data_IF_691179456162
#
_entry.id   IF_691179456162
#
_cell.length_a   1.000
_cell.length_b   1.000
_cell.length_c   1.000
_cell.angle_alpha   90.00
_cell.angle_beta   90.00
_cell.angle_gamma   90.00
#
_symmetry.space_group_name_H-M   'P 1'
#
loop_
_entity.id
_entity.type
_entity.pdbx_description
1 polymer ?
#
# COMPACT_ATOMS: atom_id res chain seq x y z
N UNK A 1 -31.69 29.75 -42.80
CA UNK A 1 -31.54 29.32 -41.11
C UNK A 1 -31.05 27.98 -40.83
N UNK A 2 -30.20 27.85 -39.32
CA UNK A 2 -29.13 27.30 -39.49
C UNK A 2 -29.07 25.77 -39.54
N UNK A 3 -27.75 25.06 -40.29
CA UNK A 3 -27.41 23.65 -39.90
C UNK A 3 -26.30 23.68 -38.73
N UNK A 4 -27.10 23.90 -37.60
CA UNK A 4 -26.17 23.60 -36.52
C UNK A 4 -25.61 21.70 -36.30
N UNK A 5 -24.50 21.67 -37.26
CA UNK A 5 -24.05 20.20 -37.15
C UNK A 5 -24.03 20.10 -35.73
N UNK A 6 -24.35 19.07 -35.33
CA UNK A 6 -24.58 18.58 -33.56
C UNK A 6 -22.82 17.97 -33.76
N UNK A 7 -22.04 18.42 -33.48
CA UNK A 7 -20.67 18.61 -33.24
C UNK A 7 -20.32 17.45 -32.00
N UNK A 8 -21.65 17.68 -30.90
CA UNK A 8 -21.63 16.96 -29.42
C UNK A 8 -20.96 15.68 -29.78
N UNK A 9 -21.00 14.55 -30.51
CA UNK A 9 -20.76 13.17 -30.59
C UNK A 9 -19.32 12.71 -30.69
N UNK A 10 -18.66 13.56 -31.64
CA UNK A 10 -17.32 14.20 -32.22
C UNK A 10 -16.60 14.42 -30.50
N UNK A 11 -17.18 15.37 -29.93
CA UNK A 11 -16.49 16.09 -28.90
C UNK A 11 -16.24 14.65 -27.84
N UNK A 12 -17.25 13.85 -27.62
CA UNK A 12 -17.52 13.12 -26.77
C UNK A 12 -16.39 11.88 -26.94
N UNK A 13 -16.52 11.12 -28.41
CA UNK A 13 -15.87 10.44 -28.46
C UNK A 13 -14.07 10.81 -28.64
N UNK A 14 -13.75 12.32 -28.25
CA UNK A 14 -12.42 12.36 -28.16
C UNK A 14 -11.94 12.36 -27.18
N UNK A 15 -13.21 12.89 -26.34
CA UNK A 15 -12.89 12.65 -24.72
C UNK A 15 -12.92 11.48 -23.78
N UNK A 16 -13.04 10.79 -24.52
CA UNK A 16 -13.25 9.10 -24.44
C UNK A 16 -11.84 8.28 -24.47
N UNK A 17 -11.68 9.11 -26.13
CA UNK A 17 -10.21 8.23 -26.23
C UNK A 17 -8.74 8.93 -25.88
N UNK A 18 -9.20 9.92 -25.29
CA UNK A 18 -7.55 10.84 -24.50
C UNK A 18 -8.56 9.91 -22.58
N UNK A 19 -8.90 8.97 -22.68
CA UNK A 19 -9.15 8.25 -21.55
C UNK A 19 -7.51 8.13 -20.56
N UNK A 20 -7.97 7.29 -19.44
CA UNK A 20 -6.73 7.46 -18.71
C UNK A 20 -4.98 6.44 -18.35
N UNK A 21 -4.66 6.45 -20.35
CA UNK A 21 -3.56 5.63 -20.16
C UNK A 21 -2.60 6.01 -19.62
N UNK A 22 -2.31 7.05 -18.56
CA UNK A 22 -1.33 7.64 -17.69
C UNK A 22 -1.37 7.04 -16.70
N UNK A 23 -2.15 6.22 -15.90
CA UNK A 23 -1.96 5.56 -14.76
C UNK A 23 -1.16 4.45 -14.81
N UNK A 24 -0.10 4.43 -15.56
CA UNK A 24 0.88 3.45 -15.54
C UNK A 24 1.41 3.37 -14.02
N UNK A 25 1.80 2.76 -13.20
CA UNK A 25 2.11 2.49 -11.43
C UNK A 25 3.71 3.07 -11.75
N UNK A 26 4.24 3.84 -11.04
CA UNK A 26 5.71 4.30 -11.04
C UNK A 26 6.43 3.57 -10.52
N UNK A 27 7.72 2.92 -11.11
CA UNK A 27 8.73 1.77 -10.65
C UNK A 27 8.89 2.27 -9.51
N UNK A 28 9.15 3.65 -8.85
CA UNK A 28 8.97 3.31 -7.53
C UNK A 28 7.92 3.38 -6.75
N UNK A 29 6.34 3.55 -7.23
CA UNK A 29 5.50 2.93 -6.97
C UNK A 29 5.16 1.36 -6.44
N UNK A 30 5.81 0.78 -7.51
CA UNK A 30 5.85 -0.72 -7.11
C UNK A 30 6.75 -1.11 -6.55
N UNK A 31 7.52 -0.90 -6.16
CA UNK A 31 8.69 -1.19 -5.17
C UNK A 31 8.22 -1.08 -3.61
N UNK A 32 7.49 0.22 -3.78
CA UNK A 32 6.78 0.73 -2.63
C UNK A 32 5.79 -0.21 -1.78
N UNK A 33 4.53 -0.99 -3.09
CA UNK A 33 3.62 -1.61 -2.89
C UNK A 33 4.35 -3.55 -2.32
N UNK A 34 5.64 -3.90 -3.13
CA UNK A 34 6.35 -5.24 -2.64
C UNK A 34 6.63 -5.08 -1.43
N UNK A 35 7.52 -3.86 -0.89
CA UNK A 35 7.83 -3.40 0.40
C UNK A 35 6.75 -3.47 1.71
N UNK A 36 5.54 -3.25 1.15
CA UNK A 36 4.59 -2.54 2.10
C UNK A 36 3.34 -4.60 2.30
N UNK A 37 3.55 -5.08 1.69
CA UNK A 37 3.57 -6.43 1.27
C UNK A 37 4.07 -7.48 2.60
N UNK A 38 5.49 -6.96 2.01
CA UNK A 38 6.41 -8.22 2.63
C UNK A 38 6.44 -7.28 4.22
N UNK A 39 6.07 -6.41 4.52
CA UNK A 39 5.95 -5.86 5.62
C UNK A 39 5.39 -6.29 6.84
N UNK A 40 4.12 -6.56 5.61
CA UNK A 40 2.40 -7.24 6.66
C UNK A 40 2.38 -8.60 6.71
N UNK A 41 3.39 -8.75 5.88
CA UNK A 41 3.81 -10.81 5.91
C UNK A 41 4.57 -10.68 7.59
N UNK A 42 5.48 -9.76 8.17
CA UNK A 42 6.21 -9.80 8.93
C UNK A 42 4.88 -9.26 10.62
N UNK A 43 4.22 -8.57 10.16
CA UNK A 43 3.04 -8.08 10.97
C UNK A 43 2.39 -9.56 11.48
N UNK A 44 1.57 -10.13 10.26
CA UNK A 44 1.05 -11.52 10.16
C UNK A 44 1.61 -12.56 11.14
N UNK A 45 3.04 -12.67 10.84
CA UNK A 45 3.76 -13.06 11.56
C UNK A 45 3.66 -13.37 12.64
N UNK A 46 4.32 -11.84 13.61
CA UNK A 46 4.93 -11.68 14.82
C UNK A 46 3.14 -11.66 15.55
N UNK A 47 1.88 -11.48 15.07
CA UNK A 47 0.67 -11.61 15.72
C UNK A 47 0.59 -13.40 15.52
N UNK A 48 0.83 -13.92 14.93
CA UNK A 48 0.34 -15.59 14.76
C UNK A 48 1.04 -16.34 15.36
N UNK A 49 2.73 -15.70 16.31
CA UNK A 49 3.29 -16.14 17.15
C UNK A 49 3.21 -15.78 18.86
N UNK A 50 2.73 -14.68 18.42
CA UNK A 50 2.09 -13.97 19.74
C UNK A 50 0.61 -13.18 19.77
N UNK A 51 -0.71 -14.33 19.92
CA UNK A 51 -1.79 -13.84 19.73
C UNK A 51 -2.53 -13.04 20.65
N UNK A 52 -1.64 -13.32 21.75
CA UNK A 52 -2.47 -12.64 23.40
C UNK A 52 -2.16 -11.23 22.91
N UNK A 53 -3.07 -10.50 24.22
CA UNK A 53 -3.58 -9.00 24.03
C UNK A 53 -2.40 -8.43 25.32
N UNK A 54 -2.02 -9.12 25.91
CA UNK A 54 -0.87 -8.80 26.88
C UNK A 54 0.09 -7.82 26.76
N UNK A 55 1.17 -6.74 27.99
CA UNK A 55 2.24 -6.06 27.88
C UNK A 55 3.33 -7.28 27.10
N UNK A 56 3.36 -8.81 27.56
CA UNK A 56 4.61 -9.42 27.34
C UNK A 56 3.98 -9.61 26.40
N UNK A 57 3.18 -10.37 25.41
CA UNK A 57 3.19 -10.60 24.33
C UNK A 57 3.22 -9.67 23.18
N UNK A 58 2.74 -8.51 23.66
CA UNK A 58 2.92 -7.13 22.69
C UNK A 58 4.15 -6.68 22.47
N UNK A 59 5.31 -7.02 23.21
CA UNK A 59 6.76 -6.96 23.14
C UNK A 59 7.02 -8.35 22.72
N UNK A 60 6.98 -8.92 23.19
CA UNK A 60 7.26 -10.44 21.56
C UNK A 60 7.20 -10.18 20.20
N UNK A 61 5.88 -9.70 20.03
CA UNK A 61 5.37 -9.34 18.91
C UNK A 61 6.21 -8.49 18.27
N UNK A 62 6.88 -7.05 19.02
CA UNK A 62 7.22 -6.11 18.70
C UNK A 62 9.00 -6.65 18.41
N UNK A 63 9.16 -7.38 19.03
CA UNK A 63 10.98 -8.25 18.84
C UNK A 63 10.55 -9.04 17.64
N UNK A 64 9.96 -9.82 17.22
CA UNK A 64 9.71 -10.60 16.27
C UNK A 64 9.31 -10.25 14.61
N UNK A 65 8.37 -9.08 15.09
CA UNK A 65 8.28 -7.76 13.64
C UNK A 65 10.22 -7.16 13.49
N UNK A 66 10.54 -6.97 14.48
CA UNK A 66 11.72 -6.35 14.01
C UNK A 66 12.65 -6.93 13.57
N UNK A 67 12.69 -8.51 13.97
CA UNK A 67 13.50 -9.45 13.37
C UNK A 67 13.44 -9.42 12.25
N UNK A 68 12.08 -9.90 11.73
CA UNK A 68 11.13 -10.19 10.39
C UNK A 68 11.81 -9.03 9.58
N UNK A 69 11.73 -7.62 10.09
CA UNK A 69 11.88 -6.39 9.27
C UNK A 69 13.25 -6.45 8.83
N UNK A 70 14.11 -6.16 9.60
CA UNK A 70 15.60 -6.09 9.86
C UNK A 70 16.24 -7.56 8.36
N UNK A 71 15.76 -8.69 8.84
CA UNK A 71 16.23 -9.82 7.97
C UNK A 71 16.35 -9.59 6.34
N UNK A 72 15.05 -8.66 6.36
CA UNK A 72 14.21 -8.10 5.01
C UNK A 72 14.73 -7.45 4.65
N UNK A 73 15.58 -6.35 5.01
CA UNK A 73 15.79 -4.98 5.15
C UNK A 73 15.04 -3.86 4.89
N UNK A 74 14.17 -3.98 5.28
CA UNK A 74 12.21 -3.13 5.17
C UNK A 74 12.49 -2.03 6.09
N UNK A 75 11.94 -1.01 6.01
CA UNK A 75 11.87 -0.20 7.00
C UNK A 75 11.50 -0.41 8.04
N UNK A 76 11.72 0.08 9.39
CA UNK A 76 11.86 -0.07 11.11
C UNK A 76 10.47 0.50 11.08
N UNK A 77 9.47 -0.83 12.11
CA UNK A 77 8.29 -0.20 12.77
C UNK A 77 8.52 0.37 14.18
N UNK A 78 7.63 1.74 14.19
CA UNK A 78 7.49 1.89 15.79
C UNK A 78 6.61 0.77 16.79
N UNK A 79 7.13 0.35 17.58
CA UNK A 79 6.90 -0.69 19.11
C UNK A 79 5.44 -0.05 19.72
N UNK A 80 4.52 -1.24 19.43
CA UNK A 80 3.24 -1.10 19.47
C UNK A 80 2.61 -0.84 20.66
N UNK A 81 3.70 -0.30 21.95
CA UNK A 81 3.44 0.05 23.09
C UNK A 81 3.19 1.52 23.64
N UNK A 82 2.60 1.79 24.63
CA UNK A 82 2.74 3.21 25.11
C UNK A 82 3.88 3.94 24.69
N UNK A 83 3.53 4.74 23.91
CA UNK A 83 4.62 5.84 24.20
C UNK A 83 4.72 6.71 25.22
N UNK A 84 5.68 5.92 26.19
CA UNK A 84 6.32 6.59 27.77
C UNK A 84 7.43 7.86 27.49
#
# INVERSE_FOLDING_TARGET
>A
MSRIVSLLPMVFAVALALGPGLAAASQPGVQVIKNWKSSDKCAQQAQTAFPDFTPEANAKRDAKLKECLEGQRLAPRAPNGPSQ
#
